data_IF_366088675375
#
_entry.id   IF_366088675375
#
_cell.length_a   1.000
_cell.length_b   1.000
_cell.length_c   1.000
_cell.angle_alpha   90.00
_cell.angle_beta   90.00
_cell.angle_gamma   90.00
#
_symmetry.space_group_name_H-M   'P 1'
#
loop_
_entity.id
_entity.type
_entity.pdbx_description
1 polymer ?
#
# COMPACT_ATOMS: atom_id res chain seq x y z
N UNK A 1 -3.66 24.53 -14.55
CA UNK A 1 -3.64 24.83 -12.65
C UNK A 1 -2.62 25.60 -12.49
N UNK A 2 -1.56 25.78 -12.78
CA UNK A 2 -0.39 26.70 -11.94
C UNK A 2 -0.94 27.85 -11.48
N UNK A 3 -1.91 28.91 -12.11
CA UNK A 3 -2.54 30.02 -11.92
C UNK A 3 -3.66 29.85 -11.11
N UNK A 4 -4.01 28.91 -10.51
CA UNK A 4 -5.00 28.72 -9.27
C UNK A 4 -4.30 28.17 -8.28
N UNK A 5 -3.03 27.56 -8.33
CA UNK A 5 -2.21 27.21 -7.44
C UNK A 5 -1.17 28.61 -6.27
N UNK A 6 -0.78 29.14 -7.77
CA UNK A 6 -0.63 31.21 -7.79
C UNK A 6 -1.47 31.64 -6.50
N UNK A 7 -2.93 31.56 -7.21
CA UNK A 7 -3.94 32.09 -6.49
C UNK A 7 -4.50 31.74 -5.03
N UNK A 8 -3.41 30.65 -4.37
CA UNK A 8 -3.69 30.28 -3.21
C UNK A 8 -2.74 30.67 -2.44
N UNK A 9 -1.35 31.49 -3.27
CA UNK A 9 -0.50 31.88 -1.89
C UNK A 9 0.30 30.95 -1.52
N UNK A 10 0.86 29.95 -1.44
CA UNK A 10 1.18 28.75 -0.93
C UNK A 10 3.05 29.41 -0.30
N UNK A 11 3.54 28.91 0.89
CA UNK A 11 4.54 29.10 1.54
C UNK A 11 5.60 28.05 1.04
N UNK A 12 5.20 26.62 0.70
CA UNK A 12 5.60 26.00 0.26
C UNK A 12 4.84 24.90 -0.48
N UNK A 13 5.58 24.76 -1.45
CA UNK A 13 5.14 23.55 -2.55
C UNK A 13 5.99 21.97 -2.29
N UNK A 14 5.17 20.91 -1.89
CA UNK A 14 5.78 19.43 -1.74
C UNK A 14 5.29 18.38 -3.30
N UNK A 15 6.39 18.25 -3.42
CA UNK A 15 5.18 17.27 -4.82
C UNK A 15 6.29 15.52 -4.58
N UNK A 16 6.39 14.74 -5.85
CA UNK A 16 7.01 14.02 -6.68
C UNK A 16 8.03 13.93 -8.01
N UNK A 17 9.19 14.15 -7.56
CA UNK A 17 9.82 13.99 -9.00
C UNK A 17 8.90 13.30 -10.49
N UNK A 18 8.39 12.33 -10.29
CA UNK A 18 7.82 11.60 -11.22
C UNK A 18 6.62 12.01 -11.70
N UNK A 19 5.72 13.05 -11.22
CA UNK A 19 4.84 13.90 -11.48
C UNK A 19 4.84 15.60 -12.03
N UNK A 20 5.68 15.91 -10.68
CA UNK A 20 6.26 17.57 -10.84
C UNK A 20 7.15 17.74 -11.29
N UNK A 21 8.12 16.47 -12.12
CA UNK A 21 9.56 17.52 -12.00
C UNK A 21 9.46 17.91 -13.11
N UNK A 22 8.73 18.04 -14.48
CA UNK A 22 8.84 19.16 -15.72
C UNK A 22 8.26 20.22 -15.33
N UNK A 23 7.33 20.59 -14.02
CA UNK A 23 7.27 21.64 -13.67
C UNK A 23 7.46 22.29 -13.16
N UNK A 24 8.92 21.78 -12.24
CA UNK A 24 9.45 22.38 -11.19
C UNK A 24 10.05 23.63 -11.59
N UNK A 25 10.38 24.37 -12.30
CA UNK A 25 10.66 25.93 -12.91
C UNK A 25 9.86 26.65 -12.60
N UNK A 26 8.66 26.26 -12.60
CA UNK A 26 7.08 26.94 -12.87
C UNK A 26 6.68 27.09 -11.11
N UNK A 27 6.65 26.00 -10.87
CA UNK A 27 6.65 25.73 -9.50
C UNK A 27 7.22 26.72 -8.67
N UNK A 28 8.47 26.25 -8.96
CA UNK A 28 9.49 27.31 -7.98
C UNK A 28 9.34 28.62 -7.66
N UNK A 29 8.91 29.18 -9.24
CA UNK A 29 8.55 30.98 -9.25
C UNK A 29 7.34 31.16 -8.22
N UNK A 30 6.35 30.41 -8.13
CA UNK A 30 5.23 30.78 -7.11
C UNK A 30 5.56 30.51 -5.41
N UNK A 31 6.26 29.57 -5.49
CA UNK A 31 6.51 29.40 -4.08
C UNK A 31 8.07 28.24 -4.11
N UNK A 32 8.62 28.31 -2.82
CA UNK A 32 9.56 27.53 -2.25
C UNK A 32 9.45 25.98 -2.73
N UNK A 33 10.10 25.18 -3.68
CA UNK A 33 9.70 23.87 -4.42
C UNK A 33 10.68 22.42 -3.60
N UNK A 34 10.11 21.68 -2.99
CA UNK A 34 10.86 20.27 -2.78
C UNK A 34 9.98 19.43 -3.75
N UNK A 35 10.83 18.28 -4.03
CA UNK A 35 10.26 17.87 -5.12
C UNK A 35 11.03 16.58 -4.37
N UNK A 36 10.22 15.21 -3.80
CA UNK A 36 11.31 13.77 -3.34
C UNK A 36 11.08 13.16 -4.79
N UNK A 37 12.08 12.06 -4.70
CA UNK A 37 12.13 10.93 -5.71
C UNK A 37 11.59 9.79 -5.19
N UNK A 38 10.60 9.25 -5.85
CA UNK A 38 10.34 7.91 -5.40
C UNK A 38 11.43 6.86 -5.89
N UNK A 39 11.83 5.85 -5.30
CA UNK A 39 13.62 4.91 -5.22
C UNK A 39 12.78 3.87 -4.97
N UNK A 40 12.63 2.93 -5.67
CA UNK A 40 11.77 1.73 -4.87
C UNK A 40 13.30 0.53 -5.07
N UNK A 41 14.37 1.29 -4.86
CA UNK A 41 15.36 -0.11 -4.14
C UNK A 41 15.42 0.54 -2.62
N UNK A 42 14.81 1.58 -2.01
CA UNK A 42 14.66 1.74 -0.67
C UNK A 42 14.64 1.42 0.50
N UNK A 43 13.53 0.72 0.00
CA UNK A 43 12.25 0.36 1.23
C UNK A 43 11.76 1.38 1.36
N UNK A 44 10.22 1.47 1.17
CA UNK A 44 9.48 2.28 0.91
C UNK A 44 8.48 2.56 2.69
N UNK A 45 9.06 1.72 3.14
CA UNK A 45 8.31 2.06 4.70
C UNK A 45 9.57 3.17 5.40
N UNK A 46 10.76 2.89 5.24
CA UNK A 46 12.17 4.00 5.34
C UNK A 46 11.61 5.22 4.59
N UNK A 47 11.99 5.41 3.63
CA UNK A 47 11.37 6.26 2.31
C UNK A 47 10.11 7.06 3.45
N UNK A 48 9.25 6.84 3.58
CA UNK A 48 7.92 7.53 4.00
C UNK A 48 8.12 8.05 5.62
N UNK A 49 8.94 7.28 6.26
CA UNK A 49 8.86 7.77 7.41
C UNK A 49 10.30 8.89 7.27
N UNK A 50 11.23 8.79 6.60
CA UNK A 50 11.74 10.20 6.38
C UNK A 50 11.16 11.28 5.15
N UNK A 51 10.69 11.37 4.49
CA UNK A 51 9.37 12.13 4.20
C UNK A 51 8.50 12.95 5.59
N UNK A 52 7.61 11.78 6.01
CA UNK A 52 7.23 12.75 6.78
C UNK A 52 8.00 13.65 7.97
N UNK A 53 9.46 12.77 8.30
CA UNK A 53 9.98 13.65 9.36
C UNK A 53 10.52 15.13 8.92
N UNK A 54 10.97 14.88 7.76
CA UNK A 54 11.02 16.47 6.87
C UNK A 54 10.25 17.51 6.62
N UNK A 55 8.89 16.86 5.90
CA UNK A 55 7.43 17.47 6.56
C UNK A 55 7.19 18.05 7.90
N UNK A 56 7.27 17.65 8.60
CA UNK A 56 7.18 18.03 10.26
C UNK A 56 8.35 18.98 10.30
N UNK A 57 9.26 18.66 10.21
CA UNK A 57 10.29 19.73 10.28
C UNK A 57 10.31 21.20 9.25
N UNK A 58 9.59 20.96 8.10
CA UNK A 58 9.50 21.95 7.26
C UNK A 58 8.47 23.26 7.89
N UNK A 59 7.36 22.22 8.49
CA UNK A 59 6.43 23.18 9.80
C UNK A 59 6.67 23.46 10.52
N UNK A 60 8.00 23.27 11.10
CA UNK A 60 8.14 23.12 12.65
C UNK A 60 7.47 22.33 13.56
N UNK A 61 7.09 21.03 13.22
CA UNK A 61 6.17 20.18 14.16
C UNK A 61 7.27 18.90 14.44
N UNK A 62 8.85 19.30 14.40
CA UNK A 62 9.13 17.72 14.21
C UNK A 62 8.76 16.86 15.90
N UNK A 63 9.04 17.45 16.40
CA UNK A 63 8.54 16.89 17.95
C UNK A 63 7.66 15.94 17.85
N UNK A 64 6.33 16.27 17.05
CA UNK A 64 4.83 15.74 17.21
C UNK A 64 5.19 14.92 15.78
N UNK A 65 6.30 15.10 14.69
CA UNK A 65 6.34 14.00 13.79
C UNK A 65 7.22 13.03 14.81
N UNK A 66 7.73 12.97 15.17
CA UNK A 66 8.91 11.99 15.93
C UNK A 66 7.84 11.24 16.85
N UNK A 67 6.91 11.51 17.64
CA UNK A 67 6.08 11.04 18.56
C UNK A 67 4.63 10.14 17.60
N UNK A 68 4.39 10.45 15.87
CA UNK A 68 3.44 10.47 15.17
C UNK A 68 3.83 8.77 15.29
N UNK A 69 5.18 8.66 14.32
CA UNK A 69 6.28 7.61 13.89
C UNK A 69 6.22 6.23 15.12
N UNK A 70 6.74 6.96 16.25
CA UNK A 70 6.68 6.18 17.42
C UNK A 70 5.70 4.98 17.82
N UNK A 71 4.50 6.31 17.69
CA UNK A 71 3.15 5.40 17.71
C UNK A 71 2.82 4.26 16.76
N UNK A 72 2.95 4.78 15.65
CA UNK A 72 3.09 3.68 14.65
C UNK A 72 4.24 2.68 15.11
N UNK A 73 5.12 2.73 15.82
CA UNK A 73 6.06 1.24 15.80
C UNK A 73 5.63 0.82 16.52
N UNK A 74 5.30 1.28 18.06
CA UNK A 74 4.53 0.43 18.90
C UNK A 74 3.06 -0.50 18.37
N UNK A 75 2.43 0.94 17.90
CA UNK A 75 1.27 0.11 17.00
C UNK A 75 1.41 -1.77 15.95
N UNK A 76 2.44 -1.44 15.23
CA UNK A 76 2.71 -2.22 14.31
C UNK A 76 3.83 -3.54 15.35
N UNK A 77 4.03 -2.93 15.99
CA UNK A 77 4.53 -4.16 16.99
C UNK A 77 3.77 -5.09 18.14
N UNK A 78 2.88 -4.43 18.47
CA UNK A 78 1.69 -4.87 19.37
C UNK A 78 0.79 -5.72 18.21
N UNK A 79 0.42 -5.37 16.93
CA UNK A 79 -0.04 -6.06 15.92
C UNK A 79 0.75 -7.58 15.28
N UNK A 80 1.65 -7.24 15.14
CA UNK A 80 2.90 -8.38 15.00
C UNK A 80 2.51 -9.42 16.08
N UNK A 81 2.85 -9.69 17.72
CA UNK A 81 2.93 -9.65 18.82
C UNK A 81 1.25 -10.48 18.54
N UNK A 82 0.25 -9.48 18.30
CA UNK A 82 -1.39 -10.34 18.44
C UNK A 82 -1.45 -11.46 17.04
N UNK A 83 -0.44 -11.61 16.58
CA UNK A 83 -0.64 -12.29 14.95
C UNK A 83 0.12 -13.32 14.92
N UNK A 84 1.68 -13.18 15.62
CA UNK A 84 2.22 -13.96 16.24
C UNK A 84 1.29 -15.34 17.08
N UNK A 85 0.74 -14.63 18.11
CA UNK A 85 0.08 -15.37 19.44
C UNK A 85 -0.77 -16.26 18.44
N UNK A 86 -1.20 -15.70 17.76
CA UNK A 86 -2.55 -16.38 16.54
C UNK A 86 -1.68 -17.55 15.77
N UNK A 87 -0.54 -17.97 16.12
CA UNK A 87 0.04 -18.39 14.86
C UNK A 87 0.21 -18.27 13.26
N UNK A 88 0.11 -16.90 13.06
CA UNK A 88 0.09 -16.20 11.90
C UNK A 88 1.16 -15.72 11.36
N UNK A 89 2.34 -16.15 11.86
CA UNK A 89 3.67 -15.48 11.92
C UNK A 89 4.09 -16.58 10.57
N UNK A 90 4.93 -15.87 9.75
CA UNK A 90 5.21 -16.05 8.84
C UNK A 90 4.37 -16.56 7.45
N UNK A 91 3.15 -16.51 7.66
CA UNK A 91 1.80 -17.16 6.76
C UNK A 91 2.17 -16.10 5.67
N UNK A 92 2.17 -17.04 4.22
CA UNK A 92 1.87 -16.42 3.06
C UNK A 92 0.61 -14.96 2.89
N UNK A 93 1.59 -14.13 2.22
CA UNK A 93 -0.20 -13.35 1.38
C UNK A 93 -0.42 -13.02 0.41
N UNK A 94 -0.95 -12.52 -0.07
CA UNK A 94 -1.42 -12.02 -1.74
C UNK A 94 -1.89 -10.74 -0.98
N UNK A 95 -1.59 -9.38 -1.94
CA UNK A 95 -2.51 -8.54 -1.61
C UNK A 95 -2.63 -7.70 -2.82
N UNK A 96 -4.08 -8.26 -3.08
CA UNK A 96 -4.43 -7.50 -4.69
C UNK A 96 -5.38 -6.48 -4.79
N UNK A 97 -5.49 -5.79 -5.86
CA UNK A 97 -6.46 -4.53 -5.80
C UNK A 97 -6.90 -5.04 -7.64
N UNK A 98 -8.56 -4.60 -7.30
CA UNK A 98 -9.17 -4.78 -8.38
C UNK A 98 -9.63 -3.66 -8.87
N UNK A 99 -9.20 -3.06 -10.00
CA UNK A 99 -9.83 -1.82 -10.48
C UNK A 99 -11.24 -2.07 -11.31
N UNK A 100 -12.33 -0.95 -11.79
CA UNK A 100 -13.05 -0.77 -12.50
C UNK A 100 -12.83 -1.25 -13.83
N UNK A 101 -13.30 -1.86 -14.35
CA UNK A 101 -14.23 -2.56 -15.95
C UNK A 101 -12.14 -2.50 -16.71
N UNK A 102 -11.52 -2.67 -15.85
CA UNK A 102 -10.24 -3.23 -16.81
C UNK A 102 -10.21 -4.86 -15.97
N UNK A 103 -10.01 -5.88 -16.47
CA UNK A 103 -9.93 -7.46 -15.94
C UNK A 103 -8.28 -7.42 -15.92
N UNK A 104 -8.10 -6.26 -15.23
CA UNK A 104 -6.78 -6.19 -15.28
C UNK A 104 -6.27 -6.02 -13.38
N UNK A 105 -5.75 -7.02 -12.72
CA UNK A 105 -5.73 -6.47 -11.11
C UNK A 105 -3.86 -6.49 -10.80
N UNK A 106 -3.91 -5.38 -10.14
CA UNK A 106 -2.60 -4.66 -9.28
C UNK A 106 -2.30 -5.83 -8.33
N UNK A 107 -1.22 -6.60 -8.18
CA UNK A 107 -0.33 -7.47 -6.89
C UNK A 107 0.66 -6.26 -6.61
N UNK A 108 0.31 -6.19 -5.26
CA UNK A 108 1.47 -5.91 -4.46
C UNK A 108 2.88 -6.23 -4.36
N UNK A 109 4.21 -6.03 -4.29
CA UNK A 109 4.79 -6.64 -4.54
C UNK A 109 6.17 -6.18 -3.15
N UNK A 110 6.82 -7.41 -2.90
CA UNK A 110 7.90 -6.27 -2.06
C UNK A 110 8.03 -5.20 -1.75
N UNK A 111 8.14 -4.94 -2.86
CA UNK A 111 8.75 -2.93 -3.05
C UNK A 111 7.74 -2.20 -3.32
N UNK A 112 6.36 -2.70 -2.07
CA UNK A 112 5.62 -1.29 -1.37
C UNK A 112 5.44 -1.28 -0.45
N UNK A 113 4.86 -0.19 -0.30
CA UNK A 113 5.14 0.23 1.32
C UNK A 113 4.01 -0.64 2.28
N UNK A 114 2.50 -1.00 1.10
CA UNK A 114 1.64 -1.49 1.75
C UNK A 114 2.13 -3.16 2.26
N UNK A 115 2.95 -4.08 0.75
CA UNK A 115 3.78 -5.00 1.77
C UNK A 115 4.48 -4.55 2.48
N UNK A 116 5.74 -3.85 3.05
CA UNK A 116 6.15 -3.54 3.89
C UNK A 116 5.88 -3.65 5.36
N UNK A 117 4.74 -3.20 5.63
CA UNK A 117 3.71 -2.96 6.47
C UNK A 117 3.11 -4.30 6.79
N UNK A 118 2.24 -4.85 5.92
CA UNK A 118 2.02 -6.78 6.31
C UNK A 118 3.29 -7.85 6.49
N UNK A 119 4.26 -7.38 6.12
CA UNK A 119 5.79 -8.33 6.64
C UNK A 119 5.69 -7.53 7.93
N UNK A 120 5.95 -6.25 8.28
CA UNK A 120 6.12 -6.11 9.71
C UNK A 120 5.14 -6.24 10.99
N UNK A 121 4.24 -6.96 9.96
CA UNK A 121 2.99 -7.82 10.90
C UNK A 121 3.73 -9.40 10.97
N UNK A 122 5.11 -9.52 10.03
CA UNK A 122 5.27 -11.21 10.51
C UNK A 122 4.90 -12.30 9.20
N UNK A 123 4.07 -11.24 8.59
CA UNK A 123 3.15 -11.83 7.03
C UNK A 123 4.24 -12.44 6.00
N UNK A 124 4.61 -12.65 5.14
CA UNK A 124 5.04 -13.15 3.82
C UNK A 124 4.76 -12.72 3.13
N UNK A 125 4.91 -11.93 2.14
CA UNK A 125 4.51 -11.62 0.85
C UNK A 125 4.83 -13.00 -0.09
N UNK A 126 3.76 -13.77 -0.60
CA UNK A 126 4.17 -14.48 -1.55
C UNK A 126 4.25 -14.43 -2.90
N UNK A 127 4.55 -12.77 -3.54
CA UNK A 127 4.84 -12.78 -5.24
C UNK A 127 5.96 -12.94 -5.10
N UNK A 128 6.23 -13.79 -6.48
CA UNK A 128 8.14 -13.99 -6.55
C UNK A 128 8.48 -13.50 -8.12
N UNK A 129 7.37 -12.31 -8.73
CA UNK A 129 8.00 -11.81 -9.78
C UNK A 129 8.66 -10.50 -9.82
N UNK A 130 8.80 -9.75 -11.00
CA UNK A 130 9.37 -8.39 -11.09
C UNK A 130 8.66 -7.55 -10.07
N UNK A 131 8.91 -6.42 -9.59
CA UNK A 131 7.85 -5.48 -9.89
C UNK A 131 7.96 -4.13 -10.75
N UNK A 132 7.15 -3.96 -11.32
CA UNK A 132 7.05 -2.73 -11.97
C UNK A 132 6.91 -1.49 -11.59
N UNK A 133 6.18 -0.21 -12.33
CA UNK A 133 6.30 0.84 -11.34
C UNK A 133 5.54 1.13 -9.77
N UNK A 134 6.05 1.46 -9.30
CA UNK A 134 5.18 2.18 -8.43
C UNK A 134 5.41 0.72 -7.31
N UNK A 135 6.07 0.03 -7.30
CA UNK A 135 6.22 -1.77 -6.75
C UNK A 135 5.23 -2.69 -6.91
N UNK A 136 4.07 -2.01 -7.95
CA UNK A 136 3.46 -2.92 -8.44
C UNK A 136 3.38 -3.98 -9.21
N UNK A 137 2.72 -5.34 -9.40
CA UNK A 137 2.89 -6.05 -10.93
C UNK A 137 1.55 -6.14 -11.16
N UNK A 138 0.87 -6.26 -12.76
CA UNK A 138 -0.36 -6.43 -13.32
C UNK A 138 -0.31 -7.58 -13.71
N UNK A 139 -1.50 -7.96 -13.77
CA UNK A 139 -1.91 -9.63 -14.03
C UNK A 139 -3.43 -9.75 -14.10
N UNK A 140 -3.38 -9.79 -15.87
CA UNK A 140 -5.04 -10.70 -15.98
C UNK A 140 -5.36 -11.78 -15.30
N UNK A 141 -6.84 -11.88 -15.60
CA UNK A 141 -7.44 -12.95 -14.50
C UNK A 141 -6.59 -14.89 -14.55
N UNK A 142 -6.17 -14.93 -15.73
CA UNK A 142 -5.58 -16.64 -15.64
C UNK A 142 -4.31 -15.96 -14.92
N UNK A 143 -3.38 -14.86 -15.29
CA UNK A 143 -2.46 -14.81 -14.13
C UNK A 143 -2.86 -14.98 -12.66
N UNK A 144 -4.24 -14.24 -12.29
CA UNK A 144 -4.40 -14.17 -11.17
C UNK A 144 -4.86 -15.77 -10.40
N UNK A 145 -5.54 -16.22 -10.77
CA UNK A 145 -5.76 -17.81 -10.58
C UNK A 145 -4.73 -18.81 -10.77
N UNK A 146 -3.76 -18.24 -11.78
CA UNK A 146 -2.52 -19.36 -11.16
C UNK A 146 -1.61 -18.79 -10.28
N UNK A 147 -1.32 -17.53 -9.67
CA UNK A 147 -0.68 -17.07 -8.76
C UNK A 147 -1.37 -17.52 -7.36
N UNK A 148 -2.78 -17.80 -7.34
CA UNK A 148 -3.69 -17.87 -6.12
C UNK A 148 -3.41 -19.67 -6.08
N UNK A 149 -2.94 -20.32 -6.80
CA UNK A 149 -3.36 -21.94 -6.93
C UNK A 149 -1.43 -22.05 -6.51
N UNK A 150 -0.87 -21.45 -7.16
CA UNK A 150 0.74 -21.25 -6.79
C UNK A 150 0.68 -21.04 -5.16
N UNK A 151 0.05 -20.15 -4.64
CA UNK A 151 0.21 -20.09 -3.05
C UNK A 151 -0.46 -20.99 -2.44
N UNK A 152 -1.21 -21.88 -2.31
CA UNK A 152 -2.11 -22.58 -1.50
C UNK A 152 -1.67 -22.03 -0.02
N UNK A 153 -3.06 -21.91 0.88
CA UNK A 153 -3.14 -21.37 2.40
C UNK A 153 -2.76 -19.94 2.19
N UNK A 154 -2.11 -18.85 1.34
CA UNK A 154 -1.87 -17.90 1.60
C UNK A 154 -3.47 -16.76 1.67
N UNK A 155 -2.84 -15.78 2.75
CA UNK A 155 -4.27 -15.29 2.65
C UNK A 155 -4.04 -14.22 1.65
N UNK A 156 -5.72 -14.17 1.27
CA UNK A 156 -5.63 -13.20 -0.06
C UNK A 156 -6.15 -11.86 0.14
N UNK A 157 -5.42 -10.57 0.17
CA UNK A 157 -6.06 -9.26 1.15
C UNK A 157 -7.07 -9.17 -0.27
N UNK A 158 -7.92 -8.76 -0.63
CA UNK A 158 -8.41 -8.30 -1.60
C UNK A 158 -9.49 -6.40 -1.63
N UNK A 159 -8.70 -5.41 -2.38
CA UNK A 159 -9.33 -4.08 -2.53
C UNK A 159 -10.12 -4.19 -3.68
N UNK A 160 -11.67 -4.43 -3.51
CA UNK A 160 -12.18 -4.41 -5.16
C UNK A 160 -13.73 -3.98 -4.39
N UNK A 161 -14.23 -3.02 -5.39
CA UNK A 161 -15.56 -2.48 -5.01
C UNK A 161 -16.52 -3.98 -5.60
N UNK A 162 -17.45 -3.86 -4.64
CA UNK A 162 -18.28 -5.70 -5.06
C UNK A 162 -18.57 -5.50 -6.08
N UNK A 163 -18.71 -4.75 -7.36
CA UNK A 163 -19.04 -5.36 -9.12
C UNK A 163 -17.36 -5.73 -9.44
N UNK A 164 -16.43 -5.31 -8.98
CA UNK A 164 -15.47 -5.99 -9.56
C UNK A 164 -14.56 -6.78 -8.85
N UNK A 165 -15.11 -7.30 -7.82
CA UNK A 165 -15.04 -8.40 -7.16
C UNK A 165 -14.36 -9.41 -8.11
N UNK A 166 -12.98 -10.16 -8.42
CA UNK A 166 -12.72 -10.94 -9.61
C UNK A 166 -13.20 -12.50 -8.73
N UNK A 167 -13.71 -12.97 -7.27
CA UNK A 167 -14.44 -13.98 -7.19
C UNK A 167 -15.58 -14.13 -7.12
N UNK A 168 -16.54 -12.89 -7.62
CA UNK A 168 -17.82 -12.73 -8.26
C UNK A 168 -17.76 -13.04 -9.54
N UNK A 169 -17.11 -12.74 -10.50
CA UNK A 169 -16.76 -12.89 -12.04
C UNK A 169 -16.71 -14.58 -12.18
N UNK A 170 -18.11 -14.00 -13.46
CA UNK A 170 -18.55 -15.72 -13.75
C UNK A 170 -17.33 -16.44 -14.47
N UNK A 171 -16.26 -15.66 -15.71
CA UNK A 171 -15.31 -16.86 -15.84
C UNK A 171 -13.93 -16.92 -15.31
N UNK A 172 -13.65 -16.41 -13.80
CA UNK A 172 -12.41 -16.51 -13.23
C UNK A 172 -12.82 -17.07 -11.92
N UNK A 173 -14.27 -16.45 -11.19
CA UNK A 173 -14.31 -16.54 -9.69
C UNK A 173 -14.61 -18.44 -9.78
N UNK A 174 -15.36 -19.07 -10.10
CA UNK A 174 -15.30 -19.93 -10.25
C UNK A 174 -14.23 -21.09 -9.85
N UNK A 175 -13.39 -20.57 -10.81
CA UNK A 175 -11.92 -21.70 -10.48
C UNK A 175 -11.21 -20.68 -9.56
N UNK A 176 -11.34 -19.74 -8.98
CA UNK A 176 -10.34 -19.14 -8.18
C UNK A 176 -11.17 -19.75 -6.78
N UNK A 177 -12.43 -19.58 -6.51
CA UNK A 177 -13.13 -20.62 -5.43
C UNK A 177 -12.58 -22.27 -5.28
N UNK A 178 -12.04 -22.89 -6.51
CA UNK A 178 -11.41 -24.18 -6.49
C UNK A 178 -10.48 -24.09 -5.62
N UNK A 179 -9.47 -22.62 -5.67
CA UNK A 179 -8.52 -23.03 -5.03
C UNK A 179 -8.48 -22.65 -3.77
N UNK A 180 -9.39 -23.10 -2.96
CA UNK A 180 -9.52 -22.66 -1.77
C UNK A 180 -8.86 -22.03 -0.74
N UNK A 181 -8.49 -20.83 -1.35
CA UNK A 181 -8.08 -19.73 -1.00
C UNK A 181 -8.52 -18.96 0.01
N UNK A 182 -8.03 -18.39 1.45
CA UNK A 182 -8.61 -17.59 2.14
C UNK A 182 -9.03 -16.47 1.62
N UNK A 183 -9.87 -15.42 1.03
CA UNK A 183 -10.36 -14.51 0.81
C UNK A 183 -10.58 -13.46 1.76
N UNK A 184 -9.86 -12.29 1.87
CA UNK A 184 -10.30 -11.64 3.17
C UNK A 184 -9.94 -10.26 2.41
N UNK A 185 -11.34 -9.34 2.09
CA UNK A 185 -11.95 -8.30 2.21
C UNK A 185 -11.59 -7.07 2.24
N UNK A 186 -10.67 -6.03 2.20
CA UNK A 186 -10.80 -5.09 2.71
C UNK A 186 -11.92 -3.69 2.27
N UNK A 187 -11.59 -2.75 2.82
CA UNK A 187 -12.30 -1.66 2.41
C UNK A 187 -11.96 -1.08 1.15
N UNK A 188 -12.78 -1.22 0.10
CA UNK A 188 -12.74 -0.24 -0.96
C UNK A 188 -11.95 0.80 -1.48
N UNK A 189 -12.28 1.40 0.10
CA UNK A 189 -11.65 2.45 0.19
C UNK A 189 -10.22 2.47 0.59
N UNK A 190 -9.89 1.38 0.83
CA UNK A 190 -8.44 1.32 1.62
C UNK A 190 -7.09 1.81 0.58
N UNK A 191 -6.50 2.83 1.30
CA UNK A 191 -5.28 3.35 0.66
C UNK A 191 -4.18 2.78 1.28
N UNK A 192 -3.26 2.41 0.04
CA UNK A 192 -2.10 1.56 0.07
C UNK A 192 -0.47 2.17 0.47
N UNK A 193 -1.05 3.47 0.33
CA UNK A 193 0.41 4.72 -0.12
C UNK A 193 0.04 6.11 1.21
N UNK A 194 0.51 6.50 1.23
CA UNK A 194 0.81 7.58 2.00
C UNK A 194 1.61 7.73 3.39
N UNK A 195 1.28 8.46 4.15
CA UNK A 195 1.97 8.55 5.32
C UNK A 195 1.70 7.62 6.32
N UNK A 196 2.32 7.80 7.92
CA UNK A 196 1.79 7.08 9.04
C UNK A 196 0.17 6.63 9.56
N UNK A 197 -0.47 8.02 8.98
CA UNK A 197 -2.34 7.46 9.04
C UNK A 197 -2.57 6.69 8.46
N UNK A 198 -2.04 6.88 6.84
CA UNK A 198 -2.82 5.63 6.08
C UNK A 198 -1.81 4.45 6.43
N UNK A 199 -0.95 4.33 6.66
CA UNK A 199 -0.36 3.02 7.16
C UNK A 199 -0.68 2.55 8.22
N UNK A 200 -1.52 3.02 9.00
CA UNK A 200 -2.19 2.57 10.38
C UNK A 200 -3.36 2.72 9.99
N UNK A 201 -4.16 2.53 9.51
CA UNK A 201 -5.54 2.48 8.83
C UNK A 201 -5.47 0.90 8.03
N UNK A 202 -4.37 1.32 7.34
CA UNK A 202 -4.62 -0.12 6.22
C UNK A 202 -3.94 -1.28 7.25
N UNK A 203 -3.22 -1.35 8.07
CA UNK A 203 -2.97 -2.51 9.31
C UNK A 203 -4.34 -2.82 9.95
N UNK A 204 -5.09 -1.70 10.66
CA UNK A 204 -6.14 -1.97 10.96
C UNK A 204 -7.23 -2.55 10.32
N UNK A 205 -7.25 -2.07 8.90
CA UNK A 205 -8.22 -2.88 8.00
C UNK A 205 -7.88 -4.38 7.83
N UNK A 206 -6.36 -5.11 7.54
CA UNK A 206 -5.72 -6.27 7.82
C UNK A 206 -6.10 -7.22 8.84
N UNK A 207 -6.12 -6.54 10.42
CA UNK A 207 -6.71 -6.96 11.17
C UNK A 207 -7.51 -7.35 11.74
N UNK A 208 -8.59 -6.43 11.42
CA UNK A 208 -9.69 -6.44 11.39
C UNK A 208 -10.20 -7.55 9.81
N UNK A 209 -9.59 -7.90 9.01
CA UNK A 209 -10.11 -8.92 7.61
C UNK A 209 -9.55 -10.20 8.50
N UNK A 210 -8.38 -10.43 8.86
CA UNK A 210 -7.76 -11.36 9.73
C UNK A 210 -8.90 -11.90 11.08
N UNK A 211 -9.77 -10.99 11.91
CA UNK A 211 -10.19 -11.31 12.50
C UNK A 211 -11.08 -12.54 12.83
N UNK A 212 -11.58 -12.86 11.60
CA UNK A 212 -12.21 -13.81 11.31
C UNK A 212 -11.37 -15.07 10.50
N UNK A 213 -10.55 -14.91 10.24
CA UNK A 213 -9.55 -16.30 10.37
C UNK A 213 -9.27 -17.32 11.41
N UNK A 214 -9.71 -18.44 11.11
CA UNK A 214 -9.44 -19.60 11.88
C UNK A 214 -8.14 -20.39 11.73
#
# INVERSE_FOLDING_TARGET
>A
HLERLAALKPDLILGYTGFQGRLYPELSRIAPTVLYEYLPQEGQLAAMRRHFLLHARLVGREREGEAVLEELDQFLARSAEHLKGRGLGGRPFLLVQAWARERVYNVFTPATIASELLEALGLKNAWKGRAEAYGLSRVGPEGLVRLVQENPGALVFLIAQPENNPFKDPAVGPLLRLTRAQILPLAPTTWTYGGPHSARVLVEEVLRAIGGVK
#
